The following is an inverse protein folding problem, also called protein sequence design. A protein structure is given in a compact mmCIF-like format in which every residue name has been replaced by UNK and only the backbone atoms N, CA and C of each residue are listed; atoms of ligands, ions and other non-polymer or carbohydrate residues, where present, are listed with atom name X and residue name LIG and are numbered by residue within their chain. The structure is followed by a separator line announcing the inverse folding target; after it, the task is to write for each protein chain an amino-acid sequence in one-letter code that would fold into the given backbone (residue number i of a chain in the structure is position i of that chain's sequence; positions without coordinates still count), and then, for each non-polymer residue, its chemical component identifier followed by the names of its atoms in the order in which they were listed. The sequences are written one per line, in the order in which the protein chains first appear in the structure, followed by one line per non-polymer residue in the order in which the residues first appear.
data_IF_005505952830
#
_entry.id   IF_005505952830
#
_cell.length_a   1.000
_cell.length_b   1.000
_cell.length_c   1.000
_cell.angle_alpha   90.00
_cell.angle_beta   90.00
_cell.angle_gamma   90.00
#
_symmetry.space_group_name_H-M   'P 1'
#
loop_
_entity.id
_entity.type
_entity.pdbx_description
1 polymer ?
#
# COMPACT_ATOMS: atom_id res chain seq x y z
N UNK A 1 31.01 25.22 4.80
CA UNK A 1 31.24 23.33 4.88
C UNK A 1 29.67 23.19 5.07
N UNK A 2 30.05 21.90 4.68
CA UNK A 2 28.17 21.67 4.19
C UNK A 2 28.35 20.29 5.88
N UNK A 3 27.34 20.10 6.24
CA UNK A 3 27.09 19.71 7.74
C UNK A 3 26.71 18.22 6.96
N UNK A 4 27.59 17.42 7.29
CA UNK A 4 26.85 15.60 6.88
C UNK A 4 25.93 15.54 8.52
N UNK A 5 24.79 15.13 7.46
CA UNK A 5 23.41 14.60 8.01
C UNK A 5 23.34 12.84 8.15
N UNK A 6 23.32 12.49 8.76
CA UNK A 6 23.09 10.81 8.72
C UNK A 6 21.13 10.39 8.83
N UNK A 7 21.32 9.86 7.96
CA UNK A 7 19.89 10.11 7.10
C UNK A 7 18.81 8.06 7.20
N UNK A 8 18.31 7.88 7.92
CA UNK A 8 18.06 6.07 7.78
C UNK A 8 16.62 5.99 7.01
N UNK A 9 16.45 4.98 6.31
CA UNK A 9 15.20 4.34 5.87
C UNK A 9 14.85 2.94 6.25
N UNK A 10 13.69 2.37 6.17
CA UNK A 10 13.56 1.19 6.22
C UNK A 10 12.83 0.77 5.17
N UNK A 11 12.41 -0.60 4.80
CA UNK A 11 11.45 -1.23 4.01
C UNK A 11 11.06 -2.65 4.62
N UNK A 12 9.75 -2.97 4.48
CA UNK A 12 9.33 -4.18 4.50
C UNK A 12 9.20 -5.19 3.07
N UNK A 13 9.21 -5.98 3.57
CA UNK A 13 8.62 -7.12 2.03
C UNK A 13 7.56 -7.51 1.70
N UNK A 14 7.00 -7.87 0.22
CA UNK A 14 5.01 -7.68 0.31
C UNK A 14 4.87 -8.61 1.45
N UNK A 15 5.27 -9.67 2.22
CA UNK A 15 5.06 -10.40 3.13
C UNK A 15 4.43 -10.12 4.70
N UNK A 16 4.89 -8.86 4.61
CA UNK A 16 4.61 -8.17 5.85
C UNK A 16 2.95 -8.14 5.94
N UNK A 17 2.88 -8.58 6.87
CA UNK A 17 0.94 -8.23 7.46
C UNK A 17 0.45 -7.23 6.62
N UNK A 18 0.93 -5.63 7.08
CA UNK A 18 0.55 -4.66 6.09
C UNK A 18 0.36 -4.37 5.32
N UNK A 19 1.37 -5.32 4.28
CA UNK A 19 1.77 -5.01 3.10
C UNK A 19 0.97 -5.94 2.15
N UNK A 20 0.65 -7.01 3.16
CA UNK A 20 -0.41 -8.23 2.54
C UNK A 20 -1.68 -7.18 2.48
N UNK A 21 -2.21 -6.41 3.45
CA UNK A 21 -3.28 -5.73 3.47
C UNK A 21 -3.47 -4.54 2.80
N UNK A 22 -2.33 -4.02 2.17
CA UNK A 22 -2.08 -2.70 1.55
C UNK A 22 -2.66 -3.81 -0.22
N UNK A 23 -2.00 -4.81 -0.72
CA UNK A 23 -2.22 -5.70 -1.98
C UNK A 23 -3.85 -5.94 -1.60
N UNK A 24 -4.41 -6.51 -0.94
CA UNK A 24 -5.51 -7.19 -0.61
C UNK A 24 -6.39 -6.15 -0.90
N UNK A 25 -6.09 -4.49 -0.41
CA UNK A 25 -7.17 -3.26 -0.55
C UNK A 25 -6.98 -2.84 -2.22
N UNK A 26 -5.49 -2.98 -2.30
CA UNK A 26 -5.41 -2.55 -3.86
C UNK A 26 -6.11 -3.48 -5.32
N UNK A 27 -5.75 -4.33 -5.02
CA UNK A 27 -6.55 -5.35 -5.80
C UNK A 27 -7.89 -5.50 -5.98
N UNK A 28 -8.50 -5.11 -4.92
CA UNK A 28 -10.37 -4.98 -4.90
C UNK A 28 -10.33 -3.54 -5.57
N UNK A 29 -9.55 -2.08 -5.76
CA UNK A 29 -9.84 -1.44 -5.69
C UNK A 29 -9.36 -1.66 -7.69
N UNK A 30 -8.32 -2.47 -7.95
CA UNK A 30 -7.80 -2.94 -9.33
C UNK A 30 -9.41 -3.38 -9.60
N UNK A 31 -9.68 -4.49 -9.34
CA UNK A 31 -10.98 -4.75 -9.91
C UNK A 31 -12.13 -3.98 -10.18
N UNK A 32 -12.42 -3.53 -9.35
CA UNK A 32 -13.25 -2.76 -9.65
C UNK A 32 -13.43 -1.30 -10.42
N UNK A 33 -12.38 -0.64 -10.69
CA UNK A 33 -11.63 0.13 -11.73
C UNK A 33 -11.67 -0.25 -13.18
N UNK A 34 -11.30 -1.70 -13.36
CA UNK A 34 -11.12 -2.67 -14.53
C UNK A 34 -12.67 -2.10 -14.81
N UNK A 35 -13.93 -2.56 -14.23
CA UNK A 35 -15.22 -2.56 -14.69
C UNK A 35 -16.08 -1.51 -14.70
N UNK A 36 -15.67 -0.49 -13.55
CA UNK A 36 -15.96 0.45 -14.17
C UNK A 36 -15.02 1.84 -13.39
N UNK A 37 -14.19 2.48 -14.72
CA UNK A 37 -13.47 3.49 -14.23
C UNK A 37 -13.93 4.63 -13.06
N UNK A 38 -15.38 4.83 -13.11
CA UNK A 38 -15.84 5.89 -11.97
C UNK A 38 -16.16 5.33 -10.96
N UNK A 39 -15.88 4.33 -10.40
CA UNK A 39 -16.04 3.45 -9.17
C UNK A 39 -15.50 4.16 -8.21
N UNK A 40 -15.94 4.09 -6.99
CA UNK A 40 -15.74 5.14 -5.77
C UNK A 40 -15.46 4.01 -4.48
N UNK A 41 -14.15 3.82 -4.27
CA UNK A 41 -13.94 2.19 -3.79
C UNK A 41 -12.79 2.77 -2.33
N UNK A 42 -13.44 2.43 -0.99
CA UNK A 42 -12.71 2.74 0.25
C UNK A 42 -12.56 1.65 0.98
N UNK A 43 -11.77 1.01 0.17
CA UNK A 43 -11.73 -0.66 0.70
C UNK A 43 -10.54 -0.70 1.95
N UNK A 44 -10.76 -0.94 3.15
CA UNK A 44 -9.72 -1.38 4.27
C UNK A 44 -9.85 -2.49 4.54
N UNK A 45 -8.36 -3.24 4.66
CA UNK A 45 -8.52 -4.93 4.95
C UNK A 45 -7.48 -4.75 6.02
N UNK A 46 -7.89 -5.64 7.67
CA UNK A 46 -7.45 -6.29 8.63
C UNK A 46 -7.16 -7.74 8.40
N UNK A 47 -5.76 -7.83 8.76
CA UNK A 47 -5.04 -9.14 9.19
C UNK A 47 -4.38 -9.18 10.66
N UNK A 48 -4.31 -10.18 11.04
CA UNK A 48 -3.56 -10.83 12.33
C UNK A 48 -2.79 -11.62 12.63
#
# INVERSE_FOLDING_TARGET
MAIKKLFTSESVSEGHPDKIADQVSDAILDACLRDDPKSRVACETFTT
#
